data_IF_307984185770
#
_entry.id   IF_307984185770
#
_cell.length_a   1.000
_cell.length_b   1.000
_cell.length_c   1.000
_cell.angle_alpha   90.00
_cell.angle_beta   90.00
_cell.angle_gamma   90.00
#
_symmetry.space_group_name_H-M   'P 1'
#
loop_
_entity.id
_entity.type
_entity.pdbx_description
1 polymer ?
#
# COMPACT_ATOMS: atom_id res chain seq x y z
N UNK A 1 -15.05 -10.02 0.75
CA UNK A 1 -14.75 -10.30 -0.47
C UNK A 1 -15.70 -10.92 -1.28
N UNK A 2 -15.92 -10.94 -2.76
CA UNK A 2 -17.03 -11.64 -2.98
C UNK A 2 -16.60 -13.05 -3.45
N UNK A 3 -16.98 -14.32 -2.68
CA UNK A 3 -16.58 -15.70 -2.93
C UNK A 3 -16.06 -16.20 -4.32
N UNK A 4 -16.59 -15.01 -5.70
CA UNK A 4 -16.30 -15.33 -7.29
C UNK A 4 -14.74 -14.83 -7.46
N UNK A 5 -14.23 -13.74 -6.71
CA UNK A 5 -13.17 -13.03 -6.69
C UNK A 5 -11.96 -14.05 -6.32
N UNK A 6 -12.51 -14.54 -5.30
CA UNK A 6 -10.69 -14.99 -4.05
C UNK A 6 -10.76 -16.58 -5.17
N UNK A 7 -12.25 -17.18 -5.58
CA UNK A 7 -11.76 -18.48 -6.75
C UNK A 7 -11.57 -18.06 -8.06
N UNK A 8 -11.45 -17.18 -8.53
CA UNK A 8 -10.61 -16.93 -9.65
C UNK A 8 -9.08 -16.74 -9.70
N UNK A 9 -8.47 -15.48 -8.54
CA UNK A 9 -7.44 -15.89 -7.77
C UNK A 9 -6.69 -16.91 -7.86
N UNK A 10 -7.55 -17.99 -7.59
CA UNK A 10 -6.57 -19.38 -7.15
C UNK A 10 -6.64 -19.79 -8.58
N UNK A 11 -7.74 -20.38 -9.27
CA UNK A 11 -7.66 -20.73 -10.45
C UNK A 11 -6.07 -19.74 -11.55
N UNK A 12 -6.65 -18.37 -11.46
CA UNK A 12 -5.26 -17.59 -12.24
C UNK A 12 -3.75 -18.08 -11.50
N UNK A 13 -3.96 -17.21 -10.56
CA UNK A 13 -2.53 -18.02 -9.58
C UNK A 13 -1.92 -19.38 -9.52
N UNK A 14 -2.75 -20.48 -9.84
CA UNK A 14 -2.31 -22.02 -10.08
C UNK A 14 -1.95 -21.96 -11.57
N UNK A 15 -2.64 -21.30 -12.55
CA UNK A 15 -1.93 -21.46 -14.05
C UNK A 15 -1.02 -20.91 -13.92
N UNK A 16 -0.52 -19.83 -13.39
CA UNK A 16 0.58 -19.24 -13.64
C UNK A 16 1.77 -19.31 -12.82
N UNK A 17 1.47 -20.21 -11.70
CA UNK A 17 2.64 -21.38 -10.97
C UNK A 17 3.50 -22.40 -11.64
N UNK A 18 2.23 -22.58 -12.80
CA UNK A 18 2.68 -23.75 -13.61
C UNK A 18 3.87 -23.36 -15.29
N UNK A 19 3.24 -22.09 -15.68
CA UNK A 19 3.90 -21.17 -16.60
C UNK A 19 5.70 -21.20 -16.52
N UNK A 20 6.84 -22.03 -17.93
CA UNK A 20 8.00 -21.50 -17.89
C UNK A 20 7.91 -19.70 -17.65
N UNK A 21 9.34 -19.06 -17.03
CA UNK A 21 9.48 -17.53 -17.02
C UNK A 21 9.18 -16.73 -18.00
N UNK A 22 9.32 -17.52 -19.22
CA UNK A 22 8.94 -16.36 -20.36
C UNK A 22 7.92 -16.28 -21.29
N UNK A 23 6.89 -17.80 -20.77
CA UNK A 23 5.58 -17.45 -20.74
C UNK A 23 4.63 -16.78 -19.87
N UNK A 24 5.49 -16.82 -18.52
CA UNK A 24 4.61 -16.08 -17.48
C UNK A 24 5.02 -14.57 -17.87
N UNK A 25 6.21 -14.35 -18.14
CA UNK A 25 6.85 -12.92 -18.50
C UNK A 25 5.79 -12.10 -19.22
N UNK A 26 5.68 -12.92 -20.55
CA UNK A 26 4.96 -12.88 -21.53
C UNK A 26 3.04 -12.84 -21.37
N UNK A 27 2.52 -12.93 -20.63
CA UNK A 27 1.21 -13.04 -20.35
C UNK A 27 1.10 -12.34 -18.90
N UNK A 28 1.81 -12.23 -18.16
CA UNK A 28 2.05 -11.02 -17.45
C UNK A 28 1.97 -9.75 -18.01
N UNK A 29 2.92 -9.49 -18.70
CA UNK A 29 3.00 -8.39 -19.57
C UNK A 29 1.77 -8.27 -20.71
N UNK A 30 1.19 -8.95 -21.46
CA UNK A 30 -0.19 -8.79 -22.14
C UNK A 30 -1.41 -8.26 -21.63
N UNK A 31 -1.30 -8.66 -20.27
CA UNK A 31 -2.17 -8.86 -19.35
C UNK A 31 -2.12 -7.58 -18.17
N UNK A 32 -0.99 -6.85 -18.13
CA UNK A 32 -0.55 -5.30 -17.80
C UNK A 32 -1.51 -4.60 -18.35
N UNK A 33 -0.96 -4.32 -19.96
CA UNK A 33 -1.70 -3.69 -21.17
C UNK A 33 -3.16 -3.73 -20.98
N UNK A 34 -3.40 -3.97 -19.90
CA UNK A 34 -5.45 -4.16 -19.50
C UNK A 34 -5.67 -2.91 -18.70
N UNK A 35 -4.53 -2.30 -18.48
CA UNK A 35 -4.84 -0.91 -17.52
C UNK A 35 -6.18 -0.55 -17.67
N UNK A 36 -6.99 0.26 -16.87
CA UNK A 36 -8.48 0.15 -17.45
C UNK A 36 -8.22 1.83 -17.47
N UNK A 37 -9.47 1.75 -18.20
CA UNK A 37 -9.58 3.19 -18.78
C UNK A 37 -9.95 4.43 -17.87
N UNK A 38 -8.72 5.61 -18.20
CA UNK A 38 -8.39 6.44 -16.56
C UNK A 38 -10.03 6.94 -16.35
N UNK A 39 -11.03 6.95 -16.98
CA UNK A 39 -12.14 7.70 -16.84
C UNK A 39 -12.92 7.16 -16.36
N UNK A 40 -12.94 5.87 -15.76
CA UNK A 40 -13.73 5.38 -14.51
C UNK A 40 -13.51 5.90 -13.37
N UNK A 41 -12.44 6.66 -12.93
CA UNK A 41 -11.50 7.45 -11.55
C UNK A 41 -12.02 8.51 -11.27
N UNK A 42 -11.83 9.17 -9.96
CA UNK A 42 -12.02 10.52 -9.63
C UNK A 42 -11.71 11.33 -9.98
N UNK A 43 -11.30 12.86 -9.46
CA UNK A 43 -10.72 13.73 -10.41
C UNK A 43 -9.04 13.82 -10.91
N UNK A 44 -8.79 13.91 -12.02
CA UNK A 44 -7.54 13.68 -12.15
C UNK A 44 -6.64 15.39 -11.75
N UNK A 45 -6.07 15.00 -10.72
CA UNK A 45 -5.01 16.71 -10.36
C UNK A 45 -3.57 16.42 -11.04
N UNK A 46 -3.46 15.59 -11.85
CA UNK A 46 -2.29 15.16 -12.40
C UNK A 46 -1.70 16.24 -12.99
N UNK A 47 -2.64 16.63 -13.44
CA UNK A 47 -2.27 18.45 -15.00
C UNK A 47 -2.44 19.58 -14.45
N UNK A 48 -2.16 19.48 -12.68
CA UNK A 48 -2.20 20.78 -11.89
C UNK A 48 -1.09 20.50 -10.62
N UNK A 49 0.11 20.83 -10.68
CA UNK A 49 1.15 20.18 -9.73
C UNK A 49 0.80 21.14 -8.52
N UNK A 50 0.50 22.68 -8.40
CA UNK A 50 0.23 22.87 -6.88
C UNK A 50 -0.98 22.47 -6.71
N UNK A 51 -1.61 22.04 -7.11
CA UNK A 51 -3.58 21.43 -6.30
C UNK A 51 -2.84 20.22 -5.98
N UNK A 52 -1.69 19.30 -6.95
CA UNK A 52 -1.04 18.36 -6.07
C UNK A 52 -0.70 18.71 -4.86
N UNK A 53 0.63 19.30 -5.05
CA UNK A 53 1.17 19.35 -3.42
C UNK A 53 0.29 20.40 -2.59
N UNK A 54 -0.78 20.48 -2.73
CA UNK A 54 -1.90 21.12 -1.51
C UNK A 54 -2.73 19.90 -1.30
N UNK A 55 -2.86 19.34 -1.90
CA UNK A 55 -3.88 17.67 -1.76
C UNK A 55 -2.76 17.10 -0.72
N UNK A 56 -1.36 16.82 -1.23
CA UNK A 56 -0.37 16.39 -0.87
C UNK A 56 -0.07 17.00 0.67
N UNK A 57 -0.43 17.71 1.22
CA UNK A 57 0.12 18.42 2.34
C UNK A 57 -1.58 18.28 3.34
N UNK A 58 -2.29 18.19 2.87
CA UNK A 58 -3.70 18.36 3.78
C UNK A 58 -4.46 16.39 3.61
N UNK A 59 -3.50 15.83 3.34
CA UNK A 59 -3.48 14.19 3.79
C UNK A 59 -3.50 14.40 5.29
N UNK A 60 -3.88 13.14 5.33
CA UNK A 60 -3.91 12.99 6.90
C UNK A 60 -3.34 11.65 7.76
N UNK A 61 -4.02 11.26 8.92
CA UNK A 61 -3.20 9.98 9.25
C UNK A 61 -4.41 9.23 8.84
N UNK A 62 -4.10 7.71 8.02
CA UNK A 62 -5.43 7.20 7.49
C UNK A 62 -5.91 7.10 6.52
N UNK A 63 -5.48 8.34 5.73
CA UNK A 63 -5.33 8.34 4.15
C UNK A 63 -4.89 7.09 3.65
N UNK A 64 -5.32 6.60 2.68
CA UNK A 64 -4.76 6.01 1.86
C UNK A 64 -4.23 6.36 0.72
N UNK A 65 -2.95 6.20 -0.44
CA UNK A 65 -2.23 6.27 -1.23
C UNK A 65 -2.06 4.60 -2.09
N UNK A 66 -2.76 4.69 -3.18
CA UNK A 66 -2.93 3.91 -4.05
C UNK A 66 -2.00 4.22 -5.43
N UNK A 67 -1.45 2.48 -5.49
CA UNK A 67 -0.10 3.16 -6.87
C UNK A 67 -0.38 1.76 -7.67
N UNK A 68 -0.55 2.19 -9.24
CA UNK A 68 -0.26 0.77 -10.47
C UNK A 68 1.52 1.37 -10.75
N UNK A 69 2.19 -0.05 -10.94
CA UNK A 69 3.24 0.31 -11.59
C UNK A 69 3.48 -0.04 -12.95
N UNK A 70 4.35 0.39 -13.87
CA UNK A 70 4.46 0.48 -15.01
C UNK A 70 4.90 -0.96 -15.23
N UNK A 71 5.29 -1.53 -16.71
CA UNK A 71 6.54 -2.44 -17.17
C UNK A 71 7.33 -2.65 -16.78
N UNK A 72 7.61 -3.62 -15.69
CA UNK A 72 9.07 -3.66 -14.74
C UNK A 72 9.15 -4.20 -13.87
N UNK A 73 7.90 -4.46 -13.01
CA UNK A 73 8.27 -5.03 -11.43
C UNK A 73 7.55 -6.43 -11.69
N UNK A 74 7.82 -7.67 -11.97
CA UNK A 74 7.26 -8.94 -11.43
C UNK A 74 6.22 -9.16 -10.93
N UNK A 75 6.34 -8.54 -9.92
CA UNK A 75 5.41 -9.11 -8.63
C UNK A 75 4.36 -7.60 -8.50
N UNK A 76 4.32 -6.58 -8.78
CA UNK A 76 3.54 -5.60 -9.01
C UNK A 76 2.68 -5.76 -10.32
N UNK A 77 2.90 -6.22 -11.38
CA UNK A 77 2.38 -6.84 -12.56
C UNK A 77 1.71 -8.31 -12.09
N UNK A 78 2.28 -8.89 -11.28
CA UNK A 78 1.76 -10.60 -11.07
C UNK A 78 0.14 -9.70 -10.67
N UNK A 79 0.61 -8.96 -8.92
CA UNK A 79 -0.60 -8.83 -8.67
C UNK A 79 -1.93 -7.99 -9.36
N UNK A 80 -1.38 -7.11 -10.36
CA UNK A 80 -2.90 -6.82 -11.40
C UNK A 80 -3.32 -7.97 -12.01
N UNK A 81 -2.38 -8.94 -12.66
CA UNK A 81 -3.03 -10.17 -13.16
C UNK A 81 -4.01 -10.74 -12.44
N UNK A 82 -3.52 -11.23 -11.03
CA UNK A 82 -4.30 -11.91 -9.76
C UNK A 82 -5.23 -11.48 -9.50
N UNK A 83 -5.24 -9.94 -9.35
CA UNK A 83 -6.52 -9.26 -9.10
C UNK A 83 -7.56 -8.70 -10.06
N UNK A 84 -6.81 -9.00 -11.49
CA UNK A 84 -8.00 -8.29 -12.25
C UNK A 84 -8.09 -7.06 -12.00
N UNK A 85 -6.65 -5.80 -11.96
CA UNK A 85 -6.91 -4.56 -10.92
C UNK A 85 -5.83 -3.77 -11.40
N UNK A 86 -6.12 -2.70 -11.84
CA UNK A 86 -4.63 -1.64 -12.32
C UNK A 86 -3.88 -1.80 -10.93
N UNK A 87 -4.48 -1.78 -9.86
CA UNK A 87 -4.08 -1.16 -8.32
C UNK A 87 -2.97 -2.32 -7.91
N UNK A 88 -1.86 -1.99 -7.75
CA UNK A 88 -0.96 -3.22 -7.15
C UNK A 88 -0.28 -2.94 -6.11
N UNK A 89 -0.40 -1.73 -4.98
CA UNK A 89 0.02 -1.41 -3.94
C UNK A 89 -0.45 -0.62 -3.53
N UNK A 90 -0.55 -0.85 -1.93
CA UNK A 90 -1.59 0.18 -1.12
C UNK A 90 -0.89 0.86 0.15
N UNK A 91 -0.36 2.31 0.42
CA UNK A 91 0.00 2.60 1.54
C UNK A 91 -0.49 3.32 1.98
N UNK A 92 -0.33 3.56 3.17
CA UNK A 92 -1.29 4.37 4.43
C UNK A 92 -0.64 5.42 5.07
N UNK A 93 -0.93 6.77 4.81
CA UNK A 93 -0.51 8.41 5.22
C UNK A 93 -0.55 8.04 6.56
N UNK A 94 0.45 8.72 7.12
CA UNK A 94 0.85 9.23 8.40
C UNK A 94 1.50 10.13 9.20
N UNK A 95 0.66 11.11 9.61
CA UNK A 95 1.16 11.96 9.99
C UNK A 95 2.29 12.61 11.52
N UNK A 96 3.12 13.19 11.31
CA UNK A 96 3.92 12.94 12.43
C UNK A 96 5.80 13.72 11.88
N UNK A 97 6.24 13.22 12.90
CA UNK A 97 7.73 13.56 12.60
C UNK A 97 9.18 11.93 13.33
N UNK A 98 10.17 12.10 12.60
CA UNK A 98 11.19 11.20 13.66
C UNK A 98 12.04 12.35 14.58
N UNK A 99 11.89 11.73 15.64
CA UNK A 99 13.70 12.16 16.33
C UNK A 99 14.31 11.73 16.45
N UNK A 100 15.25 12.29 16.96
CA UNK A 100 16.80 11.15 17.00
C UNK A 100 17.19 10.40 18.42
N UNK A 101 15.89 9.93 18.72
CA UNK A 101 15.97 8.73 19.20
C UNK A 101 16.06 7.16 18.74
N UNK A 102 17.07 6.52 19.30
CA UNK A 102 16.89 5.44 18.12
C UNK A 102 15.72 3.86 18.40
N UNK A 103 15.26 3.81 17.85
CA UNK A 103 14.38 2.59 18.07
C UNK A 103 15.63 1.16 18.18
N UNK A 104 14.59 0.35 19.59
CA UNK A 104 15.76 -0.28 19.85
C UNK A 104 15.30 -1.57 18.89
N UNK A 105 15.90 -1.89 18.27
CA UNK A 105 15.69 -3.79 17.61
C UNK A 105 15.03 -4.34 18.42
N UNK A 106 13.43 -5.07 18.06
CA UNK A 106 12.80 -5.80 18.76
C UNK A 106 13.06 -6.99 18.32
N UNK A 107 12.58 -8.23 18.67
CA UNK A 107 12.44 -9.40 17.89
C UNK A 107 11.37 -9.28 16.70
N UNK A 108 11.43 -10.12 15.88
CA UNK A 108 10.26 -10.06 14.74
C UNK A 108 9.27 -10.77 15.20
N UNK A 109 8.33 -10.66 15.11
CA UNK A 109 6.01 -10.92 15.54
C UNK A 109 6.56 -12.44 15.87
N UNK A 110 6.66 -13.15 17.31
CA UNK A 110 5.81 -14.25 17.18
C UNK A 110 6.78 -14.54 19.05
N UNK A 111 6.13 -15.63 19.46
CA UNK A 111 6.44 -16.12 21.00
C UNK A 111 7.36 -17.11 20.81
N UNK A 112 8.27 -17.33 19.19
CA UNK A 112 9.69 -17.79 19.54
C UNK A 112 10.95 -17.52 19.33
N UNK A 113 11.02 -17.10 20.58
CA UNK A 113 12.12 -16.26 20.61
C UNK A 113 13.68 -16.32 20.38
N UNK A 114 13.37 -17.81 20.13
CA UNK A 114 14.47 -19.29 19.63
C UNK A 114 14.40 -18.94 18.41
N UNK A 115 13.91 -19.11 17.56
CA UNK A 115 13.92 -19.10 16.09
C UNK A 115 15.14 -17.57 15.51
N UNK A 116 14.93 -16.30 15.97
CA UNK A 116 15.13 -15.27 15.47
C UNK A 116 16.39 -14.55 15.93
N UNK A 117 16.98 -14.88 17.22
CA UNK A 117 18.09 -15.15 17.82
C UNK A 117 19.38 -13.57 17.41
N UNK A 118 19.37 -14.60 16.03
CA UNK A 118 20.47 -13.88 15.45
C UNK A 118 20.07 -13.08 13.61
N UNK A 119 18.39 -12.70 13.86
CA UNK A 119 18.41 -12.25 12.37
C UNK A 119 18.24 -11.13 12.92
N UNK A 120 18.83 -9.62 13.03
CA UNK A 120 18.52 -8.43 13.12
C UNK A 120 17.46 -7.81 12.63
N UNK A 121 16.38 -7.55 12.89
CA UNK A 121 14.94 -7.02 12.30
C UNK A 121 15.28 -6.22 10.92
N UNK A 122 16.63 -5.63 11.18
CA UNK A 122 16.96 -4.49 10.39
C UNK A 122 17.86 -4.77 9.12
N UNK A 123 18.79 -6.22 9.17
CA UNK A 123 20.23 -6.49 8.59
C UNK A 123 19.91 -6.57 6.89
N UNK A 124 18.92 -6.66 6.42
CA UNK A 124 18.39 -6.05 5.22
C UNK A 124 18.10 -5.08 4.36
N UNK A 125 17.92 -4.10 5.30
CA UNK A 125 17.08 -2.71 4.78
C UNK A 125 18.05 -1.77 4.20
N UNK A 126 18.22 -1.51 3.03
CA UNK A 126 18.89 -0.70 2.25
C UNK A 126 18.93 1.14 3.09
N UNK A 127 17.28 1.63 3.00
CA UNK A 127 17.41 2.78 3.02
C UNK A 127 17.09 3.08 5.10
N UNK A 128 17.70 2.86 5.68
CA UNK A 128 17.12 3.34 7.28
C UNK A 128 17.20 4.21 7.79
N UNK A 129 16.01 4.70 8.76
CA UNK A 129 16.12 5.46 9.92
C UNK A 129 15.54 4.61 11.32
N UNK A 130 16.98 4.87 11.53
CA UNK A 130 17.17 4.60 13.20
C UNK A 130 15.95 5.06 13.76
N UNK A 131 15.63 6.06 13.18
CA UNK A 131 15.00 7.19 14.40
C UNK A 131 13.27 6.55 14.88
N UNK A 132 12.98 6.87 15.94
CA UNK A 132 11.57 6.64 16.26
C UNK A 132 11.10 7.63 15.60
N UNK A 133 9.69 7.19 14.88
CA UNK A 133 8.13 8.19 14.57
C UNK A 133 7.27 8.38 15.48
N UNK A 134 7.11 9.64 16.06
CA UNK A 134 5.99 9.98 16.89
C UNK A 134 4.93 10.19 15.98
N UNK A 135 3.43 10.06 16.24
CA UNK A 135 2.46 10.07 15.66
C UNK A 135 1.97 11.35 15.86
N UNK A 136 1.22 12.35 15.18
CA UNK A 136 0.75 13.93 15.37
C UNK A 136 -0.71 13.47 15.79
N UNK A 137 -1.39 14.22 16.96
CA UNK A 137 -2.71 14.33 16.39
C UNK A 137 -3.35 15.09 15.40
N UNK A 138 -4.05 14.83 14.60
CA UNK A 138 -4.67 15.73 13.40
C UNK A 138 -5.22 16.77 14.32
N UNK A 139 -4.89 17.87 14.93
CA UNK A 139 -5.79 18.71 15.31
C UNK A 139 -5.20 19.89 14.10
N UNK A 140 -5.74 19.54 12.77
CA UNK A 140 -5.01 20.48 11.77
C UNK A 140 -4.25 19.89 10.75
N UNK A 141 -3.48 20.90 10.38
CA UNK A 141 -2.20 20.41 9.24
C UNK A 141 -1.09 20.28 9.76
N UNK A 142 -0.82 20.11 11.83
CA UNK A 142 0.16 19.77 12.65
C UNK A 142 0.62 18.36 11.94
N UNK A 143 1.80 18.47 11.47
CA UNK A 143 2.78 17.49 11.60
C UNK A 143 2.98 17.43 10.16
N UNK A 144 3.95 16.12 9.59
CA UNK A 144 4.54 16.43 8.23
C UNK A 144 3.99 15.28 7.48
N UNK A 145 2.97 14.70 6.36
CA UNK A 145 2.96 13.67 6.12
C UNK A 145 3.57 12.63 5.67
N UNK A 146 3.91 11.23 6.01
CA UNK A 146 4.39 10.30 5.65
C UNK A 146 3.85 9.02 4.93
N UNK A 147 4.89 8.43 4.69
CA UNK A 147 4.15 7.31 4.21
C UNK A 147 4.95 5.78 5.00
N UNK A 148 3.92 5.45 5.19
CA UNK A 148 4.04 3.85 5.84
C UNK A 148 3.31 2.95 4.74
N UNK A 149 4.17 2.18 4.68
CA UNK A 149 4.29 1.26 2.93
C UNK A 149 5.38 -0.31 3.38
N UNK A 150 4.76 -1.50 3.21
CA UNK A 150 5.18 -2.33 3.09
C UNK A 150 5.94 -2.80 1.62
N UNK A 151 7.28 -2.11 1.30
CA UNK A 151 7.52 -2.59 0.04
C UNK A 151 8.87 -3.55 -0.48
N UNK A 152 9.24 -3.71 -1.21
CA UNK A 152 10.78 -4.65 -1.54
C UNK A 152 10.97 -4.45 -0.39
N UNK A 153 11.85 -3.26 0.51
CA UNK A 153 12.53 -3.11 1.21
C UNK A 153 12.48 -3.13 2.99
N UNK A 154 10.63 -3.72 2.91
CA UNK A 154 10.03 -4.01 4.28
C UNK A 154 9.04 -2.88 4.30
N UNK A 155 8.79 -2.82 6.05
CA UNK A 155 7.49 -2.01 6.27
C UNK A 155 9.02 -1.32 6.63
N UNK A 156 8.29 0.67 6.30
CA UNK A 156 8.81 1.74 6.53
C UNK A 156 7.55 2.91 6.25
N UNK A 157 8.46 3.88 7.09
CA UNK A 157 8.38 5.18 7.14
C UNK A 157 8.61 5.61 6.59
N UNK A 158 8.53 6.43 5.14
CA UNK A 158 9.14 7.41 4.32
C UNK A 158 9.06 8.40 4.45
N UNK A 159 10.42 9.25 4.89
CA UNK A 159 9.54 10.58 5.40
C UNK A 159 9.73 11.63 4.22
N UNK A 160 8.56 12.33 4.51
CA UNK A 160 8.63 13.28 3.75
C UNK A 160 7.57 12.90 2.20
N UNK A 161 6.48 12.89 2.31
CA UNK A 161 5.40 11.64 1.53
C UNK A 161 5.30 12.67 0.19
N UNK A 162 6.23 14.04 0.07
CA UNK A 162 6.25 14.55 -1.32
C UNK A 162 7.53 13.82 -2.13
N UNK A 163 8.46 13.68 -1.27
CA UNK A 163 9.19 13.11 -1.82
C UNK A 163 9.30 11.75 -2.78
N UNK A 164 8.48 10.64 -1.65
CA UNK A 164 8.12 9.49 -2.24
C UNK A 164 7.19 9.63 -3.25
N UNK A 165 6.03 10.42 -3.32
CA UNK A 165 5.39 10.58 -4.49
C UNK A 165 5.80 12.05 -5.32
N UNK A 166 6.84 12.39 -5.80
CA UNK A 166 6.91 13.46 -6.68
C UNK A 166 8.34 13.50 -6.98
N UNK A 167 9.24 12.57 -6.25
CA UNK A 167 10.76 12.84 -6.54
C UNK A 167 11.56 11.31 -6.57
N UNK A 168 11.00 10.40 -5.69
CA UNK A 168 11.69 9.37 -5.54
C UNK A 168 11.65 8.48 -7.17
N UNK A 169 12.81 7.60 -7.13
CA UNK A 169 12.93 6.55 -8.02
C UNK A 169 11.71 5.58 -8.02
N UNK A 170 11.06 5.37 -7.29
CA UNK A 170 10.14 4.62 -7.05
C UNK A 170 8.76 5.41 -7.61
N UNK A 171 8.50 6.52 -7.11
CA UNK A 171 7.51 7.34 -8.02
C UNK A 171 7.78 7.49 -9.99
N UNK A 172 8.75 7.41 -9.91
CA UNK A 172 9.07 7.25 -11.58
C UNK A 172 8.47 5.54 -11.92
N UNK A 173 8.46 4.70 -11.63
CA UNK A 173 8.35 3.83 -11.65
C UNK A 173 6.81 3.21 -11.88
N UNK A 174 5.98 4.15 -10.79
CA UNK A 174 4.01 4.37 -11.23
C UNK A 174 4.01 4.38 -12.54
N UNK A 175 3.00 4.23 -12.75
CA UNK A 175 2.53 4.66 -13.58
C UNK A 175 0.77 5.62 -13.40
N UNK A 176 0.32 5.27 -12.34
CA UNK A 176 -0.32 6.17 -11.92
C UNK A 176 -0.62 5.58 -10.21
N UNK A 177 -1.02 7.17 -9.84
CA UNK A 177 -0.78 7.54 -8.12
C UNK A 177 -1.99 7.73 -7.49
N UNK A 178 -3.25 7.42 -6.85
CA UNK A 178 -4.14 7.85 -6.55
C UNK A 178 -4.16 7.77 -4.49
N UNK A 179 -4.96 8.65 -4.63
CA UNK A 179 -5.26 8.88 -2.76
C UNK A 179 -6.57 8.65 -2.49
N UNK A 180 -7.16 8.08 -1.06
CA UNK A 180 -8.43 8.07 -0.90
C UNK A 180 -8.48 9.10 0.46
N UNK A 181 -9.04 9.73 0.49
CA UNK A 181 -9.39 10.52 1.89
C UNK A 181 -10.03 9.53 3.05
N UNK A 182 -9.90 9.18 4.13
CA UNK A 182 -10.42 8.76 5.05
C UNK A 182 -11.33 9.64 5.96
N UNK A 183 -12.79 9.38 6.23
CA UNK A 183 -13.39 10.49 6.61
C UNK A 183 -14.11 10.18 7.94
N UNK A 184 -14.44 11.02 8.53
CA UNK A 184 -15.97 10.44 9.87
C UNK A 184 -15.35 9.33 11.02
N UNK A 185 -14.06 9.43 11.33
CA UNK A 185 -13.09 8.99 12.21
C UNK A 185 -12.67 10.23 13.07
N UNK A 186 -13.37 11.13 13.57
CA UNK A 186 -12.87 12.17 14.11
C UNK A 186 -12.86 12.35 15.43
N UNK A 187 -13.58 10.98 16.07
CA UNK A 187 -13.09 9.93 17.43
C UNK A 187 -11.96 9.69 17.82
N UNK A 188 -11.98 9.09 16.21
CA UNK A 188 -9.81 8.61 16.04
C UNK A 188 -8.83 9.75 16.19
N UNK A 189 -9.28 10.55 16.56
CA UNK A 189 -8.43 11.96 16.53
C UNK A 189 -7.83 12.28 18.07
N UNK A 190 -7.71 11.51 18.78
CA UNK A 190 -6.81 11.61 20.08
C UNK A 190 -5.81 11.32 20.49
N UNK A 191 -4.71 11.53 21.17
CA UNK A 191 -3.70 11.69 21.94
C UNK A 191 -3.38 10.22 22.05
N UNK A 192 -4.08 9.37 22.92
CA UNK A 192 -4.02 8.14 23.16
C UNK A 192 -4.26 7.35 21.77
N UNK A 193 -4.83 7.11 20.35
CA UNK A 193 -4.99 6.90 19.46
C UNK A 193 -4.03 6.77 18.70
N UNK A 194 -3.05 7.93 19.07
CA UNK A 194 -1.40 8.39 17.88
C UNK A 194 -0.88 7.60 18.75
N UNK A 195 -0.40 7.83 20.28
CA UNK A 195 0.43 7.01 20.88
C UNK A 195 0.08 5.57 20.40
N UNK A 196 -1.02 4.56 20.32
CA UNK A 196 -1.64 3.30 20.17
C UNK A 196 -1.05 2.80 18.53
N UNK A 197 -1.27 4.15 17.83
CA UNK A 197 -0.02 3.90 16.28
C UNK A 197 1.02 3.73 16.22
N UNK A 198 1.42 5.00 17.38
CA UNK A 198 3.24 4.98 17.46
C UNK A 198 3.51 3.69 17.36
N UNK A 199 3.18 2.97 18.69
CA UNK A 199 3.11 1.77 19.29
C UNK A 199 3.05 0.62 18.30
N UNK A 200 2.00 0.94 17.11
CA UNK A 200 2.35 -0.30 16.24
C UNK A 200 2.89 -0.46 15.10
N UNK A 201 3.43 1.25 15.10
CA UNK A 201 4.62 1.65 13.94
C UNK A 201 5.71 1.30 14.43
N UNK A 202 6.30 1.46 15.56
CA UNK A 202 7.01 1.10 16.12
C UNK A 202 7.68 -0.76 16.38
N UNK A 203 6.38 -0.94 16.30
CA UNK A 203 6.44 -2.93 16.12
C UNK A 203 6.35 -3.33 14.91
N UNK A 204 5.62 -2.93 14.00
CA UNK A 204 6.14 -3.42 12.39
C UNK A 204 6.62 -2.84 11.27
N UNK A 205 7.63 -1.72 11.71
CA UNK A 205 8.56 -1.06 11.11
C UNK A 205 9.89 -2.01 11.18
N UNK A 206 10.36 -2.58 9.68
CA UNK A 206 11.24 -3.59 9.60
C UNK A 206 10.81 -5.05 9.49
N UNK A 207 9.65 -5.10 9.59
CA UNK A 207 9.27 -6.33 9.50
C UNK A 207 10.01 -6.29 7.61
N UNK A 208 10.10 -7.74 6.78
CA UNK A 208 10.85 -7.91 5.94
C UNK A 208 8.84 -8.26 4.89
N UNK A 209 9.67 -8.02 3.43
CA UNK A 209 8.77 -8.33 2.81
C UNK A 209 8.53 -9.95 2.88
N UNK A 210 7.11 -9.77 2.49
CA UNK A 210 6.42 -11.12 1.92
C UNK A 210 6.98 -11.74 0.39
N UNK A 211 8.36 -12.75 0.49
CA UNK A 211 9.11 -13.33 -0.46
C UNK A 211 8.48 -14.81 -0.40
N UNK A 212 8.16 -15.32 0.32
CA UNK A 212 7.93 -17.07 0.37
C UNK A 212 6.80 -17.66 0.30
N UNK A 213 5.73 -16.29 0.08
CA UNK A 213 4.31 -16.90 0.15
C UNK A 213 4.32 -16.92 -1.64
N UNK A 214 3.93 -17.90 -2.05
CA UNK A 214 3.55 -18.44 -4.01
C UNK A 214 2.68 -17.26 -4.52
N UNK A 215 3.24 -16.64 -5.73
CA UNK A 215 1.71 -15.57 -5.50
C UNK A 215 0.22 -15.97 -5.84
N UNK A 216 0.03 -17.67 -6.15
CA UNK A 216 -1.62 -17.83 -5.96
C UNK A 216 -2.02 -18.10 -4.38
N UNK A 217 -1.10 -18.21 -3.43
CA UNK A 217 -1.46 -17.68 -2.08
C UNK A 217 -1.17 -16.51 -1.65
N UNK A 218 -1.00 -15.67 -2.11
CA UNK A 218 -0.24 -14.29 -1.55
C UNK A 218 -1.62 -13.24 -0.73
N UNK A 219 -2.80 -13.15 -1.30
CA UNK A 219 -3.81 -12.96 -1.04
C UNK A 219 -5.00 -13.83 -0.08
N UNK A 220 -4.19 -15.22 0.33
CA UNK A 220 -4.75 -16.48 1.35
C UNK A 220 -4.60 -15.86 2.91
N UNK A 221 -6.07 -16.75 3.43
CA UNK A 221 -5.12 -16.75 5.01
C UNK A 221 -3.91 -17.18 5.40
N UNK A 222 -3.22 -17.89 4.49
CA UNK A 222 -2.25 -18.73 4.85
C UNK A 222 -1.31 -18.32 4.60
N UNK A 223 -1.09 -16.71 3.95
CA UNK A 223 0.06 -15.86 3.44
C UNK A 223 -0.19 -14.71 4.73
N UNK A 224 -0.97 -15.02 5.88
CA UNK A 224 -0.71 -14.47 7.31
C UNK A 224 -0.17 -14.63 7.88
N UNK A 225 1.41 -14.12 8.02
CA UNK A 225 1.58 -14.36 9.08
C UNK A 225 2.94 -13.26 9.70
N UNK A 226 2.95 -12.53 10.62
CA UNK A 226 3.98 -11.36 11.04
C UNK A 226 5.19 -11.41 10.69
N UNK A 227 5.89 -12.50 10.08
CA UNK A 227 7.19 -12.69 10.03
C UNK A 227 7.32 -11.65 9.06
N UNK A 228 6.61 -11.95 7.70
CA UNK A 228 6.52 -10.87 6.95
C UNK A 228 5.63 -10.29 6.26
N UNK A 229 5.59 -9.38 5.73
CA UNK A 229 4.27 -8.37 5.13
C UNK A 229 4.50 -8.51 3.74
N UNK A 230 2.98 -8.30 3.32
CA UNK A 230 2.77 -7.25 1.74
C UNK A 230 2.19 -6.18 2.15
N UNK A 231 1.96 -5.03 0.97
CA UNK A 231 1.85 -3.49 1.02
C UNK A 231 0.10 -3.80 1.71
N UNK A 232 -1.13 -4.86 1.37
CA UNK A 232 -2.04 -4.48 1.61
C UNK A 232 -2.33 -4.95 2.83
N UNK A 233 -1.35 -6.31 3.23
CA UNK A 233 -1.72 -6.83 5.03
C UNK A 233 -1.24 -5.67 5.33
N UNK A 234 -0.31 -4.92 5.41
CA UNK A 234 0.48 -3.91 6.05
C UNK A 234 -0.72 -2.91 6.51
N UNK A 235 -1.53 -2.44 5.41
CA UNK A 235 -2.46 -1.62 5.63
C UNK A 235 -3.99 -1.81 6.31
N UNK A 236 -4.40 -3.09 5.80
CA UNK A 236 -5.08 -3.95 6.48
C UNK A 236 -5.18 -4.31 8.22
N UNK A 237 -3.76 -4.84 8.40
CA UNK A 237 -3.34 -4.81 10.13
C UNK A 237 -3.40 -3.37 11.16
N UNK A 238 -3.36 -2.36 10.11
CA UNK A 238 -2.73 -1.07 10.59
C UNK A 238 -4.52 -0.30 10.98
N UNK A 239 -5.24 -0.44 10.21
CA UNK A 239 -6.28 -0.11 9.80
C UNK A 239 -7.32 -1.14 11.03
N UNK A 240 -6.76 -2.41 11.68
CA UNK A 240 -7.25 -3.34 12.34
C UNK A 240 -7.11 -2.76 13.90
N UNK A 241 -5.35 -2.64 14.13
CA UNK A 241 -5.14 -1.89 15.30
C UNK A 241 -5.99 -0.55 15.12
N UNK A 242 -6.03 0.34 14.85
CA UNK A 242 -6.72 1.59 14.70
C UNK A 242 -8.20 1.25 15.12
N UNK A 243 -8.88 -0.29 14.87
CA UNK A 243 -10.02 0.20 15.22
C UNK A 243 -11.02 -0.07 14.21
N UNK A 244 -10.65 0.89 13.06
CA UNK A 244 -11.40 1.25 12.38
C UNK A 244 -12.17 -0.05 11.52
N UNK A 245 -11.26 -1.26 11.56
CA UNK A 245 -11.41 -2.83 10.54
C UNK A 245 -11.87 -3.99 11.20
N UNK A 246 -12.75 -5.12 11.11
CA UNK A 246 -13.00 -6.04 11.84
C UNK A 246 -12.06 -6.45 11.44
N UNK A 247 -11.37 -7.51 13.59
CA UNK A 247 -10.34 -8.08 13.55
C UNK A 247 -10.67 -9.52 12.98
N UNK A 248 -12.19 -9.88 12.70
CA UNK A 248 -12.59 -11.25 11.68
C UNK A 248 -11.94 -11.00 10.09
N UNK A 249 -11.60 -9.97 9.52
CA UNK A 249 -10.94 -9.94 8.26
C UNK A 249 -9.66 -10.75 8.51
N UNK A 250 -9.49 -11.50 7.35
CA UNK A 250 -7.61 -11.62 7.98
C UNK A 250 -7.28 -11.05 7.50
N UNK A 251 -5.73 -10.17 7.42
CA UNK A 251 -5.08 -9.17 6.80
C UNK A 251 -4.56 -9.64 5.53
N UNK A 252 -3.90 -10.57 5.69
CA UNK A 252 -3.34 -11.36 4.15
C UNK A 252 -4.39 -11.27 3.40
N UNK A 253 -5.42 -11.13 3.45
CA UNK A 253 -6.46 -11.90 2.42
C UNK A 253 -7.35 -10.79 1.41
N UNK A 254 -6.56 -9.40 1.98
CA UNK A 254 -7.57 -8.46 1.03
C UNK A 254 -5.92 -7.42 -0.03
N UNK A 255 -6.31 -7.69 -1.49
CA UNK A 255 -5.73 -7.32 -2.47
C UNK A 255 -5.82 -5.67 -2.82
N UNK A 256 -4.74 -4.91 -2.61
CA UNK A 256 -4.91 -3.56 -3.05
C UNK A 256 -6.11 -3.00 -3.93
N UNK A 257 -6.46 -3.60 -4.71
CA UNK A 257 -7.63 -3.03 -5.02
C UNK A 257 -9.12 -3.24 -4.17
N UNK A 258 -8.99 -4.02 -3.41
CA UNK A 258 -9.94 -3.72 -2.72
C UNK A 258 -10.02 -2.62 -1.87
N UNK A 259 -9.12 -1.73 -1.41
CA UNK A 259 -9.42 -0.25 -1.40
C UNK A 259 -9.37 0.75 -2.49
N UNK A 260 -9.54 0.59 -3.65
CA UNK A 260 -9.84 1.24 -4.76
C UNK A 260 -11.58 1.58 -5.00
N UNK A 261 -11.92 0.35 -5.46
CA UNK A 261 -13.29 0.31 -6.00
C UNK A 261 -12.90 -0.62 -7.25
N UNK A 262 -13.18 -1.67 -7.15
CA UNK A 262 -13.64 -2.67 -8.54
C UNK A 262 -14.39 -3.71 -8.14
N UNK A 263 -14.83 -4.81 -8.72
CA UNK A 263 -15.83 -5.49 -8.72
C UNK A 263 -15.63 -6.97 -7.75
N UNK A 264 -14.73 -6.34 -7.08
CA UNK A 264 -13.92 -8.19 -6.16
C UNK A 264 -14.22 -7.63 -4.76
N UNK A 265 -14.95 -6.22 -4.42
CA UNK A 265 -15.56 -6.16 -3.10
C UNK A 265 -14.85 -5.07 -2.60
N UNK A 266 -15.30 -4.22 -1.62
CA UNK A 266 -14.75 -3.23 -1.11
C UNK A 266 -14.07 -3.32 0.83
N UNK A 267 -13.13 -2.98 0.92
CA UNK A 267 -13.05 -3.06 2.30
C UNK A 267 -13.63 -2.48 3.24
N UNK A 268 -14.82 -2.96 4.05
CA UNK A 268 -15.44 -2.09 4.84
C UNK A 268 -15.31 -2.01 5.74
N UNK A 269 -14.88 -0.72 6.32
CA UNK A 269 -14.71 0.44 7.38
C UNK A 269 -15.57 -0.34 8.80
N UNK A 270 -15.44 -0.31 10.00
CA UNK A 270 -16.44 -0.22 10.91
C UNK A 270 -17.13 0.94 11.51
N UNK A 271 -15.84 2.05 11.49
CA UNK A 271 -16.46 3.38 11.24
C UNK A 271 -15.48 4.08 10.10
N UNK A 272 -15.93 5.41 9.81
CA UNK A 272 -15.67 6.24 8.68
C UNK A 272 -15.59 5.57 7.68
N UNK A 273 -15.41 6.26 6.65
CA UNK A 273 -15.69 5.86 4.97
C UNK A 273 -13.82 6.17 4.05
N UNK A 274 -13.82 5.58 2.90
CA UNK A 274 -13.25 5.84 2.61
C UNK A 274 -13.36 7.06 1.28
N UNK A 275 -13.40 7.98 0.99
CA UNK A 275 -13.55 8.64 -0.14
C UNK A 275 -13.73 8.43 -1.41
N UNK A 276 -13.85 9.47 -2.49
CA UNK A 276 -13.29 8.86 -3.60
C UNK A 276 -11.86 8.67 -4.19
N UNK A 277 -11.58 8.78 -5.18
CA UNK A 277 -10.20 8.02 -5.54
C UNK A 277 -9.46 9.25 -6.50
N UNK A 278 -8.88 10.05 -5.93
CA UNK A 278 -8.39 11.36 -6.54
C UNK A 278 -7.22 11.28 -7.22
N UNK A 279 -7.24 11.35 -8.52
CA UNK A 279 -5.35 11.20 -9.18
C UNK A 279 -4.55 11.89 -8.98
N UNK A 280 -3.38 11.59 -8.40
CA UNK A 280 -2.51 13.01 -8.30
C UNK A 280 -1.54 12.32 -9.58
N UNK A 281 -1.13 11.48 -9.44
CA UNK A 281 -0.63 10.78 -11.38
C UNK A 281 -1.01 10.50 -12.08
N UNK A 282 -0.93 10.58 -13.10
CA UNK A 282 -1.70 9.84 -14.49
C UNK A 282 -0.48 9.72 -15.48
N UNK A 283 0.10 8.50 -15.53
CA UNK A 283 0.67 8.43 -16.96
C UNK A 283 0.03 8.94 -17.91
N UNK A 284 0.28 9.59 -18.85
CA UNK A 284 -0.53 10.39 -20.35
C UNK A 284 -0.65 9.44 -20.76
N UNK A 285 -1.73 9.15 -21.84
CA UNK A 285 -1.96 8.43 -22.62
C UNK A 285 -0.35 9.15 -23.74
N UNK A 286 0.29 7.51 -24.66
CA UNK A 286 1.01 8.38 -25.47
C UNK A 286 0.45 9.32 -26.44
N UNK A 287 1.02 10.08 -26.24
CA UNK A 287 0.95 11.63 -26.86
C UNK A 287 -0.21 11.56 -28.44
N UNK A 288 0.31 10.21 -28.93
CA UNK A 288 -0.12 9.80 -30.42
C UNK A 288 -1.79 9.60 -30.32
N UNK A 289 -2.25 9.15 -28.99
CA UNK A 289 -3.55 8.73 -29.02
C UNK A 289 -4.61 9.75 -28.66
N UNK A 290 -3.62 11.06 -27.74
CA UNK A 290 -4.51 12.04 -27.50
C UNK A 290 -4.81 13.03 -28.54
N UNK A 291 -4.10 13.17 -29.74
CA UNK A 291 -3.95 13.96 -30.53
C UNK A 291 -5.30 12.96 -31.44
N UNK A 292 -5.08 11.66 -31.92
CA UNK A 292 -5.81 10.89 -32.57
C UNK A 292 -7.43 10.92 -32.00
N UNK A 293 -7.71 11.03 -30.92
CA UNK A 293 -9.06 11.77 -30.31
C UNK A 293 -9.69 12.97 -30.68
N UNK A 294 -9.08 14.02 -30.69
CA UNK A 294 -9.14 15.02 -31.00
C UNK A 294 -8.66 15.95 -32.28
N UNK A 295 -8.39 15.00 -33.15
CA UNK A 295 -7.98 15.07 -34.55
C UNK A 295 -9.31 14.71 -35.30
#
# INVERSE_FOLDING_TARGET
MNPSGLARMRVVGKALAGLDPKTHNAMVAALSKRAAPYERWGPNLSPYPDVVRARIDALQTGDLVLCSSGAGKWVGNAIQVLTDSTWNHVAMVVRGHMTFDEEIDQAPHGDDIARHSDVKRFAKHRNRSPYHFHVEVDEGTCGTPHLLEASGEGVHIYPNIHDRLLSSQAYEEYTTVAVRALTGIDEWKTPEHATRLEEWIAKVRGTEFEQEAPLHALFTADAGDLDSMHCAEMTTATLQHMGLLSSRLVAGTAPPCAYADAPHGSVRLKEGQLGPLEILKAAEPPLEEAIAKYA
#
